data_IF_290557672980
#
_entry.id   IF_290557672980
#
_cell.length_a   1.000
_cell.length_b   1.000
_cell.length_c   1.000
_cell.angle_alpha   90.00
_cell.angle_beta   90.00
_cell.angle_gamma   90.00
#
_symmetry.space_group_name_H-M   'P 1'
#
loop_
_entity.id
_entity.type
_entity.pdbx_description
1 polymer ?
#
# COMPACT_ATOMS: atom_id res chain seq x y z
N UNK A 1 -9.52 4.20 -32.93
CA UNK A 1 -9.41 3.14 -31.93
C UNK A 1 -7.93 2.66 -31.96
N UNK A 2 -7.77 2.09 -32.63
CA UNK A 2 -5.81 1.85 -32.58
C UNK A 2 -5.14 2.79 -32.11
N UNK A 3 -4.64 4.07 -32.46
CA UNK A 3 -3.85 5.20 -31.72
C UNK A 3 -4.45 4.86 -30.25
N UNK A 4 -5.35 5.15 -29.56
CA UNK A 4 -5.68 5.56 -28.24
C UNK A 4 -4.90 3.97 -27.61
N UNK A 5 -5.17 3.01 -27.98
CA UNK A 5 -4.88 1.11 -27.46
C UNK A 5 -3.29 2.00 -27.21
N UNK A 6 -2.50 1.97 -28.32
CA UNK A 6 -0.54 2.22 -28.50
C UNK A 6 -0.51 2.91 -27.88
N UNK A 7 -0.79 4.15 -27.63
CA UNK A 7 -0.61 5.04 -26.30
C UNK A 7 -0.93 4.89 -25.17
N UNK A 8 -2.10 4.11 -24.64
CA UNK A 8 -2.06 3.47 -23.19
C UNK A 8 -0.71 2.26 -23.06
N UNK A 9 -0.92 0.99 -24.11
CA UNK A 9 -0.19 0.24 -23.67
C UNK A 9 1.39 1.02 -23.41
N UNK A 10 1.92 1.84 -24.46
CA UNK A 10 3.66 2.53 -23.92
C UNK A 10 3.36 3.12 -22.76
N UNK A 11 2.27 3.67 -22.62
CA UNK A 11 2.37 4.47 -20.45
C UNK A 11 2.18 3.47 -19.65
N UNK A 12 1.24 2.34 -20.06
CA UNK A 12 1.43 1.07 -18.87
C UNK A 12 2.83 0.26 -19.22
N UNK A 13 3.21 -0.04 -20.17
CA UNK A 13 4.51 -0.71 -20.39
C UNK A 13 6.01 0.33 -19.62
N UNK A 14 5.23 1.42 -19.08
CA UNK A 14 6.86 2.15 -18.81
C UNK A 14 7.53 1.74 -17.11
N UNK A 15 8.98 2.13 -17.56
CA UNK A 15 9.79 1.20 -16.79
C UNK A 15 9.23 2.61 -15.27
N UNK A 16 8.94 3.64 -15.45
CA UNK A 16 8.95 4.97 -14.48
C UNK A 16 7.60 4.59 -14.05
N UNK A 17 6.75 3.99 -14.56
CA UNK A 17 5.59 3.86 -14.11
C UNK A 17 5.55 2.69 -12.66
N UNK A 18 6.15 1.44 -13.50
CA UNK A 18 6.76 0.25 -12.38
C UNK A 18 7.22 0.32 -11.44
N UNK A 19 8.14 1.22 -11.22
CA UNK A 19 8.83 1.70 -10.13
C UNK A 19 7.87 2.56 -9.58
N UNK A 20 7.42 3.49 -10.09
CA UNK A 20 6.12 4.87 -8.97
C UNK A 20 5.54 3.25 -8.27
N UNK A 21 4.85 2.46 -8.66
CA UNK A 21 3.91 1.57 -8.47
C UNK A 21 4.59 0.61 -7.35
N UNK A 22 6.37 0.23 -7.64
CA UNK A 22 6.78 -0.64 -6.81
C UNK A 22 7.01 0.32 -5.56
N UNK A 23 7.26 1.75 -5.88
CA UNK A 23 7.84 2.49 -4.51
C UNK A 23 6.64 2.73 -3.53
N UNK A 24 5.52 2.52 -4.16
CA UNK A 24 4.05 2.79 -3.39
C UNK A 24 3.67 1.89 -2.73
N UNK A 25 3.51 0.54 -3.53
CA UNK A 25 3.12 -0.74 -2.90
C UNK A 25 3.91 -1.47 -1.67
N UNK A 26 5.44 -0.75 -1.79
CA UNK A 26 6.23 -0.90 -0.57
C UNK A 26 6.28 0.01 0.69
N UNK A 27 6.61 1.01 -0.04
CA UNK A 27 5.52 1.87 1.35
C UNK A 27 4.10 1.23 1.71
N UNK A 28 2.94 1.43 1.31
CA UNK A 28 2.15 0.61 1.54
C UNK A 28 2.37 -0.26 2.56
N UNK A 29 2.88 -1.20 2.22
CA UNK A 29 4.03 -2.51 2.41
C UNK A 29 4.03 -2.76 3.87
N UNK A 30 4.76 -1.51 4.96
CA UNK A 30 5.08 -1.01 5.67
C UNK A 30 4.48 -0.82 6.52
N UNK A 31 3.26 0.48 6.03
CA UNK A 31 2.51 0.66 6.63
C UNK A 31 1.24 -0.47 7.35
N UNK A 32 1.37 -1.56 6.82
CA UNK A 32 0.09 -2.13 7.31
C UNK A 32 0.94 -3.14 8.68
N UNK A 33 2.28 -3.25 8.87
CA UNK A 33 3.10 -3.63 9.89
C UNK A 33 2.96 -2.75 11.50
N UNK A 34 2.66 -1.38 10.96
CA UNK A 34 2.52 -0.72 12.59
C UNK A 34 1.38 -1.30 13.53
N UNK A 35 0.44 -2.05 13.12
CA UNK A 35 -0.06 -2.64 14.08
C UNK A 35 0.60 -4.11 14.19
N UNK A 36 0.46 -4.97 15.40
CA UNK A 36 1.30 -5.85 15.97
C UNK A 36 0.29 -6.68 15.71
N UNK A 37 0.86 -7.95 14.69
CA UNK A 37 0.00 -9.12 14.13
C UNK A 37 0.38 -10.23 15.11
N UNK A 38 -0.84 -11.25 15.17
CA UNK A 38 -1.39 -12.21 15.89
C UNK A 38 -1.22 -12.19 17.40
N UNK A 39 -0.81 -10.61 17.53
CA UNK A 39 -0.80 -10.21 19.54
C UNK A 39 -2.01 -10.65 20.03
N UNK A 40 -1.45 -10.46 21.17
CA UNK A 40 -3.11 -10.79 22.53
C UNK A 40 -4.19 -9.29 22.85
N UNK A 41 -5.89 -10.42 22.31
CA UNK A 41 -6.37 -8.81 22.47
C UNK A 41 -5.79 -7.60 23.81
N UNK A 42 -5.69 -7.85 24.67
CA UNK A 42 -5.26 -7.12 25.83
C UNK A 42 -4.16 -6.12 25.36
N UNK A 43 -3.22 -6.66 24.59
CA UNK A 43 -2.11 -5.33 24.48
C UNK A 43 -2.54 -4.39 23.27
N UNK A 44 -3.71 -4.90 22.40
CA UNK A 44 -4.49 -3.66 21.62
C UNK A 44 -5.02 -2.65 22.22
N UNK A 45 -5.79 -3.29 23.15
CA UNK A 45 -6.26 -2.62 24.14
C UNK A 45 -5.37 -1.32 24.91
N UNK A 46 -4.39 -1.98 25.25
CA UNK A 46 -3.06 -1.36 25.89
C UNK A 46 -2.72 -0.34 25.10
N UNK A 47 -2.90 -0.54 23.67
CA UNK A 47 -1.68 0.43 22.76
C UNK A 47 -2.58 1.57 22.01
N UNK A 48 -4.38 0.98 21.90
CA UNK A 48 -4.86 1.74 21.37
C UNK A 48 -6.05 2.24 21.65
N UNK A 49 -6.41 2.10 23.45
CA UNK A 49 -7.47 1.90 23.24
C UNK A 49 -7.64 3.39 24.79
N UNK A 50 -6.70 3.61 25.03
CA UNK A 50 -6.54 4.76 25.89
C UNK A 50 -7.14 6.49 25.28
N UNK A 51 -7.98 6.22 24.44
CA UNK A 51 -8.23 7.30 23.19
C UNK A 51 -9.63 6.98 23.02
N UNK A 52 -10.38 5.77 23.20
CA UNK A 52 -11.46 5.22 22.84
C UNK A 52 -12.50 5.49 23.99
N UNK A 53 -12.63 6.57 24.77
CA UNK A 53 -13.00 6.71 25.68
C UNK A 53 -13.80 8.20 25.63
#
# INVERSE_FOLDING_TARGET
>A
MKKYIHETMTFLASVKLALFLLFTLAVTSIIGTIVPQNEAPGLYVQLYGPNLA
#
